data_IF_339428814710
#
_entry.id   IF_339428814710
#
_cell.length_a   1.000
_cell.length_b   1.000
_cell.length_c   1.000
_cell.angle_alpha   90.00
_cell.angle_beta   90.00
_cell.angle_gamma   90.00
#
_symmetry.space_group_name_H-M   'P 1'
#
loop_
_entity.id
_entity.type
_entity.pdbx_description
1 polymer ?
#
# COMPACT_ATOMS: atom_id res chain seq x y z
N UNK A 1 13.69 5.33 -9.54
CA UNK A 1 12.51 4.42 -9.88
C UNK A 1 11.18 4.20 -9.00
N UNK A 2 9.84 4.41 -8.76
CA UNK A 2 9.18 4.06 -7.86
C UNK A 2 8.92 2.79 -7.84
N UNK A 3 8.99 1.84 -6.74
CA UNK A 3 8.77 0.65 -6.75
C UNK A 3 7.51 0.58 -7.44
N UNK A 4 6.46 0.69 -7.11
CA UNK A 4 4.70 0.54 -8.12
C UNK A 4 4.97 0.51 -9.42
N UNK A 5 5.80 1.61 -9.94
CA UNK A 5 6.06 1.97 -11.47
C UNK A 5 6.53 0.78 -11.78
N UNK A 6 7.71 -0.04 -11.18
CA UNK A 6 8.51 -1.20 -11.55
C UNK A 6 8.03 -2.02 -11.35
N UNK A 7 6.72 -3.10 -10.78
CA UNK A 7 6.13 -3.84 -10.41
C UNK A 7 4.96 -3.21 -11.66
N UNK A 8 4.09 -2.63 -12.09
CA UNK A 8 3.81 -2.30 -13.01
C UNK A 8 4.25 -2.79 -13.95
N UNK A 9 5.54 -2.20 -14.69
CA UNK A 9 6.30 -2.44 -15.80
C UNK A 9 6.70 -3.81 -15.88
N UNK A 10 6.96 -4.75 -14.60
CA UNK A 10 6.94 -6.34 -14.90
C UNK A 10 5.85 -6.79 -14.70
N UNK A 11 4.64 -6.26 -14.18
CA UNK A 11 3.78 -6.94 -14.92
C UNK A 11 3.22 -6.94 -16.31
N UNK A 12 3.33 -5.86 -16.54
CA UNK A 12 3.05 -5.54 -18.15
C UNK A 12 3.95 -6.20 -18.67
N UNK A 13 5.34 -6.67 -18.91
CA UNK A 13 6.15 -7.18 -19.49
C UNK A 13 5.81 -8.43 -20.21
N UNK A 14 5.82 -7.94 -21.71
CA UNK A 14 5.25 -9.35 -22.73
C UNK A 14 3.95 -8.99 -22.94
N UNK A 15 3.02 -8.44 -22.49
CA UNK A 15 1.71 -7.84 -22.81
C UNK A 15 1.14 -6.81 -23.31
N UNK A 16 0.60 -7.64 -24.52
CA UNK A 16 -0.65 -6.10 -25.28
C UNK A 16 -1.47 -5.91 -24.54
N UNK A 17 -1.24 -4.68 -24.02
CA UNK A 17 -2.30 -3.75 -23.29
C UNK A 17 -3.29 -3.31 -24.18
N UNK A 18 -3.45 -3.43 -25.38
CA UNK A 18 -4.73 -3.17 -26.05
C UNK A 18 -5.53 -4.02 -26.24
N UNK A 19 -5.39 -5.30 -25.72
CA UNK A 19 -6.03 -6.45 -25.57
C UNK A 19 -6.67 -7.09 -24.38
N UNK A 20 -5.78 -6.30 -23.36
CA UNK A 20 -6.90 -6.10 -21.49
C UNK A 20 -7.70 -5.31 -21.66
N UNK A 21 -8.52 -5.69 -20.55
CA UNK A 21 -9.53 -4.93 -20.31
C UNK A 21 -9.06 -4.07 -19.30
N UNK A 22 -9.43 -2.39 -19.87
CA UNK A 22 -8.89 -1.47 -18.73
C UNK A 22 -9.43 -1.33 -17.34
N UNK A 23 -10.31 -2.08 -17.15
CA UNK A 23 -10.02 -2.38 -16.06
C UNK A 23 -9.13 -3.73 -14.62
N UNK A 24 -8.10 -4.39 -15.38
CA UNK A 24 -7.48 -5.38 -15.87
C UNK A 24 -6.44 -4.83 -15.16
N UNK A 25 -6.03 -3.39 -16.55
CA UNK A 25 -5.14 -2.53 -16.05
C UNK A 25 -5.03 -2.11 -14.76
N UNK A 26 -6.15 -0.74 -14.76
CA UNK A 26 -6.92 -0.23 -13.60
C UNK A 26 -6.21 -1.40 -12.01
N UNK A 27 -6.68 -2.07 -12.19
CA UNK A 27 -6.73 -2.92 -10.98
C UNK A 27 -4.98 -3.39 -10.66
N UNK A 28 -4.10 -3.95 -12.05
CA UNK A 28 -2.88 -4.21 -11.99
C UNK A 28 -2.06 -2.90 -11.45
N UNK A 29 -2.36 -1.68 -11.42
CA UNK A 29 -1.76 -0.28 -11.22
C UNK A 29 -1.75 -0.14 -9.73
N UNK A 30 -2.72 -0.66 -8.96
CA UNK A 30 -3.64 -0.81 -7.55
C UNK A 30 -2.85 -1.92 -6.96
N UNK A 31 -2.72 -2.88 -7.29
CA UNK A 31 -1.79 -4.06 -6.87
C UNK A 31 -0.35 -3.70 -6.50
N UNK A 32 -0.13 -3.01 -7.65
CA UNK A 32 1.58 -2.51 -7.13
C UNK A 32 1.58 -1.64 -6.27
N UNK A 33 0.90 -1.20 -5.97
CA UNK A 33 1.07 -0.37 -4.46
C UNK A 33 0.34 -1.34 -3.42
N UNK A 34 1.59 -1.60 -3.13
CA UNK A 34 2.03 -2.15 -1.70
C UNK A 34 2.83 -1.46 -0.70
N UNK A 35 2.32 -1.32 0.49
CA UNK A 35 3.51 -0.63 1.41
C UNK A 35 3.37 -1.13 3.14
N UNK A 36 4.46 -1.29 3.68
CA UNK A 36 4.41 -1.54 4.81
C UNK A 36 4.60 -0.43 5.91
N UNK A 37 3.75 -0.69 6.78
CA UNK A 37 3.63 0.16 7.95
C UNK A 37 4.48 0.19 8.83
N UNK A 38 5.18 1.38 9.84
CA UNK A 38 6.02 0.67 11.45
C UNK A 38 5.45 0.18 11.72
N UNK A 39 5.95 -0.99 12.56
CA UNK A 39 5.39 -1.61 13.85
C UNK A 39 4.90 -0.55 14.92
N UNK A 40 3.86 -0.94 15.47
CA UNK A 40 2.87 -0.27 16.43
C UNK A 40 3.43 -0.20 17.79
N UNK A 41 3.87 0.44 18.10
CA UNK A 41 4.93 0.64 19.24
C UNK A 41 4.42 -0.31 20.69
N UNK A 42 5.37 -0.49 21.17
CA UNK A 42 4.42 -1.29 22.73
C UNK A 42 5.25 -0.53 24.13
N UNK A 43 4.23 -0.93 25.07
CA UNK A 43 4.00 -0.14 26.11
C UNK A 43 5.05 0.13 27.15
N UNK A 44 6.06 0.85 26.54
CA UNK A 44 7.88 0.72 27.06
C UNK A 44 7.97 2.27 27.77
N UNK A 45 7.40 3.19 26.52
CA UNK A 45 7.38 4.36 27.11
C UNK A 45 5.75 5.36 27.09
N UNK A 46 6.35 6.42 27.75
CA UNK A 46 4.54 7.29 28.08
C UNK A 46 4.09 6.77 27.43
N UNK A 47 2.63 6.63 28.06
CA UNK A 47 1.26 5.85 27.39
C UNK A 47 0.57 6.96 26.49
N UNK A 48 0.60 8.23 26.61
CA UNK A 48 0.14 9.29 25.96
C UNK A 48 0.91 9.84 24.54
N UNK A 49 2.09 9.01 24.65
CA UNK A 49 2.91 8.95 23.34
C UNK A 49 3.00 8.03 22.32
N UNK A 50 2.47 7.02 22.39
CA UNK A 50 2.32 5.38 22.31
C UNK A 50 1.18 5.44 21.91
N UNK A 51 -0.05 5.80 22.28
CA UNK A 51 -1.06 6.07 22.04
C UNK A 51 -1.61 6.78 20.66
N UNK A 52 -1.03 7.85 20.95
CA UNK A 52 -0.64 9.21 19.64
C UNK A 52 -0.31 8.30 18.77
N UNK A 53 1.01 7.90 18.72
CA UNK A 53 1.90 7.27 17.66
C UNK A 53 0.84 6.08 16.80
N UNK A 54 0.46 5.14 17.86
CA UNK A 54 -0.49 4.11 17.36
C UNK A 54 -1.79 4.38 16.37
N UNK A 55 -2.45 5.54 17.27
CA UNK A 55 -3.89 6.23 16.63
C UNK A 55 -3.36 6.78 14.84
N UNK A 56 -2.71 7.54 15.26
CA UNK A 56 -1.46 7.49 13.59
C UNK A 56 -1.18 7.25 12.71
N UNK A 57 -0.56 6.03 13.01
CA UNK A 57 -0.45 4.72 12.25
C UNK A 57 -1.97 4.41 11.84
N UNK A 58 -2.83 4.29 12.76
CA UNK A 58 -3.64 3.27 12.37
C UNK A 58 -4.56 4.32 11.14
N UNK A 59 -4.67 5.61 11.56
CA UNK A 59 -5.49 6.67 10.58
C UNK A 59 -4.73 6.68 9.22
N UNK A 60 -3.59 6.33 9.03
CA UNK A 60 -3.05 6.56 8.04
C UNK A 60 -3.12 5.16 7.33
N UNK A 61 -3.41 3.86 7.77
CA UNK A 61 -3.29 3.08 7.20
C UNK A 61 -5.11 2.94 6.88
N UNK A 62 -6.39 3.18 7.12
CA UNK A 62 -7.36 3.85 6.49
C UNK A 62 -7.23 4.30 5.89
N UNK A 63 -6.48 5.55 5.41
CA UNK A 63 -6.84 6.49 4.52
C UNK A 63 -5.57 5.52 3.07
N UNK A 64 -5.07 5.16 3.18
CA UNK A 64 -4.13 4.09 2.18
C UNK A 64 -4.96 3.21 2.00
N UNK A 65 -5.67 2.37 2.40
CA UNK A 65 -6.46 1.04 2.12
C UNK A 65 -7.74 1.87 1.41
N UNK A 66 -8.52 3.21 1.62
CA UNK A 66 -9.46 3.74 1.06
C UNK A 66 -9.25 4.34 -0.09
N UNK A 67 -8.09 4.42 -0.51
CA UNK A 67 -7.47 4.64 -1.67
C UNK A 67 -6.89 3.47 -2.35
N UNK A 68 -7.24 2.26 -2.28
CA UNK A 68 -6.70 1.32 -2.60
C UNK A 68 -5.21 0.78 -3.10
N UNK A 69 -4.51 1.49 -1.77
CA UNK A 69 -2.91 1.08 -1.41
C UNK A 69 -3.16 -0.61 -0.67
N UNK A 70 -2.79 -1.08 -0.79
CA UNK A 70 -2.43 -2.82 -0.03
C UNK A 70 -1.22 -2.78 0.65
N UNK A 71 -1.56 -3.15 1.90
CA UNK A 71 -0.94 -2.83 3.50
C UNK A 71 -0.08 -4.20 3.21
N UNK A 72 1.33 -4.48 3.29
CA UNK A 72 1.73 -5.60 3.47
C UNK A 72 1.25 -6.73 4.70
N UNK A 73 1.29 -7.97 4.66
CA UNK A 73 0.57 -8.57 5.50
C UNK A 73 -0.46 -8.42 6.25
N UNK A 74 -1.69 -7.64 5.44
CA UNK A 74 -3.15 -7.90 5.60
C UNK A 74 -3.65 -9.14 5.07
#
# INVERSE_FOLDING_TARGET
MNKSRQQFEEWSDGKDLYDISPFDIWQASRESLEVELPDLGDVILDDYFIDGFNDAISEVEKILISNGVKIKNE
#
